data_IF_668040916424
#
_entry.id   IF_668040916424
#
_cell.length_a   1.000
_cell.length_b   1.000
_cell.length_c   1.000
_cell.angle_alpha   90.00
_cell.angle_beta   90.00
_cell.angle_gamma   90.00
#
_symmetry.space_group_name_H-M   'P 1'
#
loop_
_entity.id
_entity.type
_entity.pdbx_description
1 polymer ?
#
# COMPACT_ATOMS: atom_id res chain seq x y z
N UNK A 1 11.35 -1.87 -26.56
CA UNK A 1 10.34 -2.28 -27.34
C UNK A 1 9.90 -1.87 -28.71
N UNK A 2 9.39 -2.74 -29.33
CA UNK A 2 8.99 -2.51 -30.85
C UNK A 2 7.99 -2.63 -31.35
N UNK A 3 7.18 -1.85 -31.34
CA UNK A 3 5.54 -1.82 -32.58
C UNK A 3 5.72 -2.69 -33.72
N UNK A 4 4.45 -3.63 -33.52
CA UNK A 4 4.16 -4.70 -34.41
C UNK A 4 3.02 -4.61 -34.33
N UNK A 5 2.16 -3.43 -34.36
CA UNK A 5 1.39 -2.85 -34.69
C UNK A 5 -0.01 -4.29 -34.58
N UNK A 6 0.15 -4.78 -33.85
CA UNK A 6 -1.39 -5.51 -32.81
C UNK A 6 -0.82 -5.21 -31.65
N UNK A 7 -0.17 -5.82 -30.62
CA UNK A 7 0.39 -5.92 -29.13
C UNK A 7 0.92 -4.55 -28.86
N UNK A 8 1.66 -4.04 -29.36
CA UNK A 8 2.61 -2.57 -29.34
C UNK A 8 1.89 -1.98 -30.60
N UNK A 9 1.19 -0.92 -30.12
CA UNK A 9 1.06 -0.03 -31.50
C UNK A 9 1.77 1.82 -31.43
N UNK A 10 2.13 2.32 -32.31
CA UNK A 10 2.29 3.40 -32.15
C UNK A 10 1.58 4.49 -32.59
N UNK A 11 1.18 5.35 -32.19
CA UNK A 11 0.49 6.26 -32.15
C UNK A 11 0.99 8.05 -32.61
N UNK A 12 1.19 8.87 -33.55
CA UNK A 12 2.31 9.94 -33.49
C UNK A 12 1.43 11.12 -32.28
N UNK A 13 0.17 10.65 -32.08
CA UNK A 13 -0.80 11.67 -31.55
C UNK A 13 -1.14 11.23 -30.04
N UNK A 14 -0.64 10.05 -29.78
CA UNK A 14 -0.95 9.24 -28.34
C UNK A 14 0.34 8.38 -27.52
N UNK A 15 1.17 7.74 -28.63
CA UNK A 15 2.67 7.83 -28.02
C UNK A 15 2.25 5.69 -28.51
N UNK A 16 2.94 5.12 -27.68
CA UNK A 16 2.68 3.47 -27.09
C UNK A 16 1.52 3.30 -26.58
N UNK A 17 0.69 2.36 -27.51
CA UNK A 17 -0.34 1.94 -27.37
C UNK A 17 -0.26 0.28 -26.58
N UNK A 18 -0.20 0.09 -25.69
CA UNK A 18 -0.81 -2.01 -25.14
C UNK A 18 -1.95 -2.51 -24.74
N UNK A 19 -2.67 -2.42 -25.58
CA UNK A 19 -3.78 -3.11 -25.20
C UNK A 19 -4.78 -4.05 -24.24
N UNK A 20 -3.12 -4.71 -24.35
CA UNK A 20 -3.37 -6.28 -23.68
C UNK A 20 -1.86 -6.60 -22.77
N UNK A 21 -1.55 -5.01 -22.12
CA UNK A 21 -0.66 -5.39 -21.18
C UNK A 21 -0.18 -6.33 -20.26
N UNK A 22 0.95 -7.13 -19.94
CA UNK A 22 1.27 -8.44 -19.29
C UNK A 22 1.77 -7.79 -18.43
N UNK A 23 2.51 -8.58 -17.06
CA UNK A 23 3.52 -8.38 -15.96
C UNK A 23 4.95 -7.87 -16.36
N UNK A 24 5.02 -8.32 -17.74
CA UNK A 24 6.74 -7.57 -18.56
C UNK A 24 6.59 -6.23 -18.82
N UNK A 25 5.31 -5.14 -18.92
CA UNK A 25 4.93 -3.54 -19.28
C UNK A 25 4.98 -2.99 -17.67
N UNK A 26 5.07 -3.53 -16.80
CA UNK A 26 5.70 -2.91 -15.90
C UNK A 26 6.90 -2.72 -14.99
N UNK A 27 7.14 -1.12 -14.78
CA UNK A 27 8.58 -1.05 -14.51
C UNK A 27 8.63 0.17 -15.20
N UNK A 28 10.39 0.94 -15.20
CA UNK A 28 10.63 2.06 -16.33
C UNK A 28 10.72 1.67 -17.76
N UNK A 29 9.95 2.42 -18.35
CA UNK A 29 10.03 2.31 -19.48
C UNK A 29 10.72 3.82 -20.50
N UNK A 30 11.69 3.78 -21.16
CA UNK A 30 12.10 4.79 -21.68
C UNK A 30 11.35 4.88 -23.31
N UNK A 31 11.12 5.96 -23.91
CA UNK A 31 10.79 6.12 -25.32
C UNK A 31 11.98 7.39 -25.64
N UNK A 32 12.65 6.70 -26.26
CA UNK A 32 13.92 6.94 -27.55
C UNK A 32 13.82 7.84 -29.02
N UNK A 33 14.25 8.70 -28.86
CA UNK A 33 14.47 9.33 -30.00
C UNK A 33 15.48 10.31 -31.09
N UNK A 34 15.99 10.34 -32.27
CA UNK A 34 17.18 10.98 -32.34
C UNK A 34 16.60 12.30 -33.58
N UNK A 35 16.92 13.37 -32.77
CA UNK A 35 16.92 14.66 -33.90
C UNK A 35 18.11 15.33 -34.19
N UNK A 36 18.25 15.56 -35.76
CA UNK A 36 19.47 16.20 -35.68
C UNK A 36 21.14 15.42 -34.85
N UNK A 37 20.75 14.67 -35.25
CA UNK A 37 22.18 13.48 -34.54
C UNK A 37 22.12 13.51 -33.06
N UNK A 38 21.21 14.52 -32.44
CA UNK A 38 21.13 14.74 -30.43
C UNK A 38 19.55 13.63 -30.23
N UNK A 39 20.16 12.57 -29.37
CA UNK A 39 19.16 11.69 -28.59
C UNK A 39 18.45 12.76 -27.53
N UNK A 40 16.99 12.42 -27.54
CA UNK A 40 16.11 12.70 -26.53
C UNK A 40 15.81 11.80 -25.87
N UNK A 41 15.73 10.90 -24.82
CA UNK A 41 14.41 10.46 -24.20
C UNK A 41 14.46 11.13 -22.97
N UNK A 42 12.79 10.46 -22.97
CA UNK A 42 11.69 10.35 -21.50
C UNK A 42 11.28 9.22 -21.01
N UNK A 43 11.39 8.90 -19.83
CA UNK A 43 10.88 7.96 -18.70
C UNK A 43 10.07 8.02 -18.01
N UNK A 44 9.04 6.81 -18.45
CA UNK A 44 7.79 6.26 -17.66
C UNK A 44 7.87 5.46 -16.56
N UNK A 45 7.12 5.51 -15.20
CA UNK A 45 7.33 4.06 -14.60
C UNK A 45 6.40 4.12 -14.83
N UNK A 46 5.92 2.89 -14.84
CA UNK A 46 4.32 2.01 -15.19
C UNK A 46 4.34 1.36 -13.39
N UNK A 47 3.53 1.50 -12.60
CA UNK A 47 3.08 0.33 -11.48
C UNK A 47 1.66 -0.05 -11.69
N UNK A 48 1.33 -1.19 -11.23
CA UNK A 48 0.00 -2.03 -11.49
C UNK A 48 -0.48 -1.83 -9.82
N UNK A 49 -1.48 -0.79 -9.32
CA UNK A 49 -2.04 -0.79 -8.42
C UNK A 49 -3.27 -1.33 -8.38
N UNK A 50 -3.98 -1.52 -6.83
CA UNK A 50 -4.94 -2.34 -6.33
C UNK A 50 -5.20 -1.67 -5.19
N UNK A 51 -6.85 -1.78 -5.03
CA UNK A 51 -7.35 -1.10 -3.47
C UNK A 51 -8.42 -2.26 -2.99
N UNK A 52 -8.65 -3.18 -3.33
CA UNK A 52 -9.36 -4.59 -2.49
C UNK A 52 -8.37 -4.51 -1.21
N UNK A 53 -9.22 -4.35 -0.28
CA UNK A 53 -9.00 -4.91 1.09
C UNK A 53 -9.96 -6.50 1.66
N UNK A 54 -9.29 -6.81 2.07
CA UNK A 54 -10.11 -8.55 1.76
C UNK A 54 -10.76 -8.79 3.24
N UNK A 55 -9.91 -8.57 4.11
CA UNK A 55 -10.60 -8.51 5.74
C UNK A 55 -9.44 -7.37 6.32
N UNK A 56 -10.46 -6.71 7.83
CA UNK A 56 -9.78 -5.86 9.32
C UNK A 56 -10.02 -7.06 9.99
N UNK A 57 -9.55 -6.89 11.04
CA UNK A 57 -9.35 -7.72 12.26
C UNK A 57 -8.59 -7.02 13.42
N UNK A 58 -9.48 -6.74 14.72
CA UNK A 58 -8.85 -6.45 15.91
C UNK A 58 -8.61 -7.84 16.68
N UNK A 59 -7.28 -7.70 17.19
CA UNK A 59 -7.35 -8.70 17.81
C UNK A 59 -8.21 -9.15 19.07
N UNK A 60 -8.62 -8.29 20.04
CA UNK A 60 -9.56 -8.25 21.09
C UNK A 60 -11.12 -8.20 20.07
N UNK A 61 -11.03 -9.15 19.62
CA UNK A 61 -12.53 -9.28 19.21
C UNK A 61 -13.79 -9.66 20.41
N UNK A 62 -13.45 -9.76 21.80
CA UNK A 62 -13.97 -9.05 22.68
C UNK A 62 -13.49 -7.92 23.55
N UNK A 63 -14.51 -7.36 24.76
CA UNK A 63 -14.29 -6.28 25.59
C UNK A 63 -12.72 -6.37 26.00
N UNK A 64 -12.12 -6.09 26.06
CA UNK A 64 -10.87 -5.92 27.19
C UNK A 64 -11.18 -5.33 28.58
N UNK A 65 -11.07 -5.91 29.75
CA UNK A 65 -10.71 -5.53 30.92
C UNK A 65 -9.30 -5.42 31.67
N UNK A 66 -8.97 -4.08 31.90
CA UNK A 66 -7.76 -3.74 32.61
C UNK A 66 -8.52 -3.21 33.95
N UNK A 67 -7.41 -3.16 34.74
CA UNK A 67 -7.05 -2.36 35.98
C UNK A 67 -6.43 -1.17 35.58
N UNK A 68 -6.72 0.15 36.49
CA UNK A 68 -6.21 1.34 36.16
C UNK A 68 -4.85 0.87 36.29
N UNK A 69 -3.88 1.42 35.97
CA UNK A 69 -2.82 1.72 35.86
C UNK A 69 -1.95 0.62 34.34
N UNK A 70 -2.37 -0.21 34.29
CA UNK A 70 -2.07 -1.23 33.56
C UNK A 70 -1.90 -0.67 32.21
N UNK A 71 -1.29 -1.77 31.24
CA UNK A 71 -1.10 -1.23 29.81
C UNK A 71 -2.08 -1.95 29.09
N UNK A 72 -2.55 -1.23 27.91
CA UNK A 72 -3.38 -1.55 27.21
C UNK A 72 -2.60 -1.89 25.55
N UNK A 73 -3.19 -3.34 25.18
CA UNK A 73 -2.51 -3.78 23.87
C UNK A 73 -3.25 -4.26 22.92
N UNK A 74 -3.40 -3.41 21.84
CA UNK A 74 -4.14 -3.82 20.39
C UNK A 74 -3.79 -3.35 19.20
N UNK A 75 -4.19 -4.75 18.62
CA UNK A 75 -3.24 -5.55 17.25
C UNK A 75 -4.65 -5.34 16.32
N UNK A 76 -4.63 -4.41 15.19
CA UNK A 76 -5.04 -4.25 14.29
C UNK A 76 -4.65 -5.38 12.89
N UNK A 77 -5.26 -5.98 12.29
CA UNK A 77 -4.32 -6.93 11.01
C UNK A 77 -5.68 -6.74 9.92
N UNK A 78 -5.10 -6.68 8.98
CA UNK A 78 -5.23 -6.33 7.76
C UNK A 78 -4.46 -7.02 6.51
N UNK A 79 -5.95 -7.91 5.96
CA UNK A 79 -5.17 -9.02 4.54
C UNK A 79 -5.95 -7.55 3.65
N UNK A 80 -4.95 -7.65 2.89
CA UNK A 80 -5.24 -6.59 1.41
C UNK A 80 -4.77 -7.33 -0.05
N UNK A 81 -5.24 -7.37 -0.93
CA UNK A 81 -4.69 -7.91 -2.34
C UNK A 81 -3.55 -7.49 -2.98
N UNK A 82 -2.44 -8.27 -3.71
CA UNK A 82 -1.44 -7.45 -4.26
C UNK A 82 -1.37 -5.94 -4.54
N UNK A 83 -0.54 -5.31 -4.87
CA UNK A 83 -0.30 -4.22 -4.76
C UNK A 83 -1.30 -2.67 -4.36
N UNK A 84 -2.35 -3.52 -3.08
CA UNK A 84 -2.89 -2.38 -2.52
C UNK A 84 -2.21 -1.80 -1.28
N UNK A 85 -2.15 -0.52 -1.30
CA UNK A 85 -1.76 0.08 -0.13
C UNK A 85 -2.77 0.69 0.79
N UNK A 86 -2.43 0.48 2.34
CA UNK A 86 -3.45 0.42 3.41
C UNK A 86 -3.01 1.77 4.39
N UNK A 87 -3.98 2.44 4.96
CA UNK A 87 -3.65 3.79 5.79
C UNK A 87 -4.25 3.01 6.73
N UNK A 88 -3.64 2.85 8.64
CA UNK A 88 -4.08 2.30 9.25
C UNK A 88 -4.23 3.58 10.77
N UNK A 89 -5.45 3.59 11.15
CA UNK A 89 -5.27 4.89 12.26
C UNK A 89 -6.02 4.42 13.36
N UNK A 90 -5.80 4.89 14.33
CA UNK A 90 -6.68 4.77 15.43
C UNK A 90 -7.04 6.09 16.30
N UNK A 91 -8.70 5.58 16.95
CA UNK A 91 -9.58 6.88 17.35
C UNK A 91 -9.57 5.93 18.72
N UNK A 92 -9.05 7.06 19.58
CA UNK A 92 -9.21 6.63 21.33
C UNK A 92 -9.30 7.68 22.30
N UNK A 93 -10.01 7.40 23.40
CA UNK A 93 -10.01 8.45 24.42
C UNK A 93 -8.55 8.47 24.81
N UNK A 94 -8.50 10.28 24.97
CA UNK A 94 -7.17 10.87 25.39
C UNK A 94 -6.14 10.94 24.35
N UNK A 95 -6.57 10.34 22.62
CA UNK A 95 -5.34 10.66 21.92
C UNK A 95 -4.61 11.60 21.75
N UNK A 96 -6.09 12.59 22.02
CA UNK A 96 -4.52 14.28 21.49
C UNK A 96 -3.50 13.90 22.80
N UNK A 97 -3.31 13.46 23.66
CA UNK A 97 -2.51 13.43 24.55
C UNK A 97 -1.28 12.72 24.13
N UNK A 98 -1.37 11.75 22.81
CA UNK A 98 -0.31 11.44 21.99
C UNK A 98 0.55 10.31 23.51
N UNK A 99 -0.33 9.97 24.84
CA UNK A 99 -0.05 8.63 25.63
C UNK A 99 0.63 7.57 24.67
N UNK A 100 -0.17 7.36 23.52
CA UNK A 100 0.28 5.52 22.89
C UNK A 100 0.84 5.64 22.02
N UNK A 101 1.61 4.77 22.08
CA UNK A 101 2.67 4.21 20.92
C UNK A 101 2.10 3.60 20.05
N UNK A 102 2.51 4.06 18.47
CA UNK A 102 1.68 3.04 17.45
C UNK A 102 2.81 2.06 16.80
N UNK A 103 2.90 1.63 16.49
CA UNK A 103 3.48 0.86 15.92
C UNK A 103 3.24 0.03 14.23
N UNK A 104 3.67 0.41 13.25
CA UNK A 104 2.83 -0.42 11.63
C UNK A 104 4.26 -1.05 11.50
N UNK A 105 3.46 -2.31 10.45
CA UNK A 105 3.91 -3.27 10.08
C UNK A 105 3.55 -3.81 9.09
N UNK A 106 4.51 -4.29 7.89
CA UNK A 106 3.88 -5.14 6.39
C UNK A 106 4.63 -6.63 6.47
N UNK A 107 3.67 -7.45 6.18
CA UNK A 107 4.10 -8.87 6.23
C UNK A 107 4.17 -9.08 4.73
N UNK A 108 4.75 -9.52 4.03
CA UNK A 108 4.42 -9.74 2.38
C UNK A 108 4.66 -11.31 2.30
N UNK A 109 3.38 -11.69 1.36
CA UNK A 109 3.22 -12.81 1.40
C UNK A 109 3.98 -12.95 -0.22
N UNK A 110 4.50 -14.50 -0.24
CA UNK A 110 4.80 -15.00 -1.96
C UNK A 110 3.59 -15.27 -2.36
N UNK A 111 2.54 -16.29 -1.69
CA UNK A 111 1.77 -17.03 -2.58
C UNK A 111 0.25 -16.13 -1.73
N UNK A 112 0.17 -15.00 -1.81
CA UNK A 112 -1.23 -14.52 -1.26
C UNK A 112 -1.47 -13.20 -1.18
N UNK A 113 -2.27 -12.77 -0.39
CA UNK A 113 -2.39 -11.56 0.34
C UNK A 113 -1.62 -10.89 1.11
N UNK A 114 -0.92 -9.22 1.04
CA UNK A 114 -0.30 -9.02 1.68
C UNK A 114 -0.76 -8.86 3.19
N UNK A 115 -0.19 -8.93 4.55
CA UNK A 115 -0.42 -8.54 5.69
C UNK A 115 0.08 -7.37 6.19
N UNK A 116 -1.13 -6.33 6.88
CA UNK A 116 -0.44 -5.38 7.13
C UNK A 116 -0.76 -5.12 8.84
N UNK A 117 0.09 -5.30 9.55
CA UNK A 117 0.09 -4.63 11.29
C UNK A 117 0.01 -3.58 11.85
N UNK A 118 -1.28 -3.14 12.56
CA UNK A 118 -0.66 -2.13 13.76
C UNK A 118 -1.00 -2.49 14.98
N UNK A 119 0.18 -2.16 15.90
CA UNK A 119 -0.13 -2.19 17.00
C UNK A 119 -0.09 -0.45 18.05
N UNK A 120 -1.54 -0.69 18.71
CA UNK A 120 -1.27 0.48 19.69
C UNK A 120 -1.34 0.08 21.05
N UNK A 121 -0.03 0.50 21.65
CA UNK A 121 -0.03 0.42 22.63
C UNK A 121 -0.29 1.72 23.73
N UNK A 122 -1.05 1.56 25.13
CA UNK A 122 -1.10 2.40 26.24
C UNK A 122 -0.67 2.21 27.51
N UNK A 123 0.66 3.02 27.53
CA UNK A 123 1.14 1.57 28.85
C UNK A 123 0.63 1.91 30.01
N UNK A 124 -0.18 3.19 30.29
CA UNK A 124 -1.01 3.22 31.49
C UNK A 124 -2.19 3.81 31.61
N UNK A 125 -3.17 3.13 31.59
CA UNK A 125 -4.98 3.30 31.53
C UNK A 125 -4.74 3.97 32.67
N UNK A 126 -5.83 4.92 32.33
CA UNK A 126 -6.47 5.77 33.58
C UNK A 126 -8.31 5.62 32.89
N UNK A 127 -8.66 6.27 34.40
CA UNK A 127 -10.44 6.20 34.06
C UNK A 127 -10.47 6.94 33.10
N UNK A 128 -11.53 7.26 32.42
CA UNK A 128 -12.07 8.41 31.26
C UNK A 128 -12.73 9.24 32.25
N UNK A 129 -12.07 10.36 33.17
CA UNK A 129 -12.64 11.09 33.67
C UNK A 129 -12.67 12.34 33.07
#
# INVERSE_FOLDING_TARGET
IVPDGKTVIWDNTKGFVIPKATYKFIGLLSCETTVNGHEYSTKYLTFRLNNEIISVQVNDSKPVKLFKGQSLVLNCSITAAWNTRVQITWTYPGGASKRATISRSIRQRKDGPNLFYSILVVDKVHGID
#
